data_IF_474331667888
#
_entry.id   IF_474331667888
#
_cell.length_a   1.000
_cell.length_b   1.000
_cell.length_c   1.000
_cell.angle_alpha   90.00
_cell.angle_beta   90.00
_cell.angle_gamma   90.00
#
_symmetry.space_group_name_H-M   'P 1'
#
loop_
_entity.id
_entity.type
_entity.pdbx_description
1 polymer ?
#
# COMPACT_ATOMS: atom_id res chain seq x y z
N UNK A 1 0.92 -3.87 5.51
CA UNK A 1 1.29 -3.80 7.08
C UNK A 1 -0.66 -4.35 7.70
N UNK A 2 -0.42 -4.91 8.85
CA UNK A 2 -1.58 -4.83 9.64
C UNK A 2 -1.31 -4.65 10.71
N UNK A 3 -2.85 -4.14 11.69
CA UNK A 3 -2.61 -3.80 13.02
C UNK A 3 -1.36 -4.69 14.16
N UNK A 4 -1.25 -5.55 13.58
CA UNK A 4 -0.38 -7.17 14.44
C UNK A 4 1.10 -6.34 14.04
N UNK A 5 1.26 -6.02 13.26
CA UNK A 5 2.78 -5.99 12.57
C UNK A 5 3.27 -5.45 13.71
N UNK A 6 4.87 -5.99 14.24
CA UNK A 6 5.48 -5.65 15.04
C UNK A 6 6.82 -5.09 14.10
N UNK A 7 7.64 -4.25 15.34
CA UNK A 7 9.06 -3.52 14.63
C UNK A 7 10.01 -5.74 14.60
N UNK A 8 9.95 -6.71 14.84
CA UNK A 8 10.19 -7.30 14.93
C UNK A 8 10.09 -8.16 13.78
N UNK A 9 8.54 -8.06 13.13
CA UNK A 9 8.48 -8.32 12.04
C UNK A 9 9.05 -8.10 10.72
N UNK A 10 8.91 -6.44 10.43
CA UNK A 10 9.90 -5.70 9.55
C UNK A 10 10.79 -6.24 9.21
N UNK A 11 11.66 -6.38 10.75
CA UNK A 11 13.20 -6.10 10.50
C UNK A 11 13.28 -7.86 9.93
N UNK A 12 12.77 -9.01 10.74
CA UNK A 12 13.05 -10.07 10.04
C UNK A 12 12.29 -10.00 9.00
N UNK A 13 11.51 -9.82 8.25
CA UNK A 13 11.23 -9.81 6.66
C UNK A 13 12.08 -9.05 6.03
N UNK A 14 12.78 -8.26 6.16
CA UNK A 14 13.73 -7.17 5.11
C UNK A 14 15.14 -8.03 6.01
N UNK A 15 15.33 -8.42 6.65
CA UNK A 15 16.81 -9.10 6.81
C UNK A 15 16.74 -10.37 6.19
N UNK A 16 15.25 -10.91 5.66
CA UNK A 16 15.54 -12.68 4.99
C UNK A 16 15.05 -12.60 3.34
N UNK A 17 15.69 -11.29 2.96
CA UNK A 17 15.81 -10.54 1.23
C UNK A 17 17.26 -9.87 1.53
N UNK A 18 18.37 -10.11 2.51
CA UNK A 18 19.66 -9.19 2.72
C UNK A 18 20.48 -10.62 2.26
N UNK A 19 21.89 -10.71 1.80
CA UNK A 19 22.86 -11.26 2.44
C UNK A 19 24.05 -10.13 2.87
N UNK A 20 24.66 -10.70 3.76
CA UNK A 20 25.91 -10.75 4.29
C UNK A 20 26.96 -10.03 3.36
N UNK A 21 27.36 -9.50 2.84
CA UNK A 21 28.63 -8.63 2.00
C UNK A 21 30.00 -8.61 2.47
N UNK A 22 30.26 -7.72 3.95
CA UNK A 22 31.01 -7.80 4.47
C UNK A 22 30.88 -7.32 6.06
N UNK A 23 31.91 -7.13 6.97
CA UNK A 23 31.67 -6.99 8.03
C UNK A 23 30.72 -6.24 8.53
N UNK A 24 29.48 -6.27 9.21
CA UNK A 24 28.24 -5.37 9.30
C UNK A 24 27.26 -5.16 8.26
N UNK A 25 27.54 -5.13 7.28
CA UNK A 25 26.74 -4.57 5.62
C UNK A 25 26.59 -5.87 5.36
N UNK A 26 24.94 -5.20 4.68
CA UNK A 26 24.33 -6.73 4.51
C UNK A 26 23.68 -5.98 3.11
N UNK A 27 23.19 -6.32 1.90
CA UNK A 27 22.61 -6.08 0.82
C UNK A 27 21.97 -7.01 -0.18
N UNK A 28 21.10 -6.56 -0.91
CA UNK A 28 20.27 -7.23 -1.57
C UNK A 28 20.57 -8.42 -2.42
N UNK A 29 20.07 -9.59 -1.87
CA UNK A 29 20.38 -11.24 -2.43
C UNK A 29 21.10 -10.73 -4.66
N UNK A 30 22.08 -11.24 -4.84
CA UNK A 30 22.89 -10.98 -6.06
C UNK A 30 23.19 -9.63 -6.19
N UNK A 31 22.84 -9.19 -5.36
CA UNK A 31 24.41 -7.59 -5.54
C UNK A 31 23.05 -6.49 -6.47
N UNK A 32 21.66 -6.60 -5.92
CA UNK A 32 20.81 -5.64 -7.03
C UNK A 32 20.18 -5.00 -6.05
N UNK A 33 20.26 -3.53 -6.72
CA UNK A 33 19.08 -2.38 -5.90
C UNK A 33 17.77 -3.12 -5.76
N UNK A 34 17.16 -3.27 -4.43
CA UNK A 34 16.07 -3.87 -4.32
C UNK A 34 14.62 -2.43 -4.05
N UNK A 35 13.80 -2.49 -4.19
CA UNK A 35 12.31 -1.61 -3.90
C UNK A 35 11.84 -2.21 -2.82
N UNK A 36 11.78 -1.93 -1.38
CA UNK A 36 10.36 -2.24 -0.73
C UNK A 36 9.83 -1.79 -0.64
N UNK A 37 8.52 -2.29 -1.20
CA UNK A 37 7.19 -1.62 -1.33
C UNK A 37 6.38 -1.79 -0.07
N UNK A 38 5.96 -1.15 1.02
CA UNK A 38 5.05 -0.94 1.96
C UNK A 38 3.72 -0.74 2.20
N UNK A 39 2.67 -1.42 1.77
CA UNK A 39 1.40 -1.66 1.50
C UNK A 39 1.07 -1.22 3.18
N UNK A 40 -0.27 -0.58 3.42
CA UNK A 40 -1.15 -0.03 4.03
C UNK A 40 -0.21 0.00 5.75
N UNK A 41 0.95 1.56 4.96
CA UNK A 41 2.09 1.80 6.15
C UNK A 41 1.36 2.95 7.09
N UNK A 42 -0.29 2.79 7.43
CA UNK A 42 -0.01 3.47 8.74
C UNK A 42 -1.04 2.74 8.98
N UNK A 43 -1.21 1.22 9.03
CA UNK A 43 -2.00 0.36 9.80
C UNK A 43 -1.20 -0.11 11.08
N UNK A 44 0.08 -0.34 11.68
CA UNK A 44 0.54 -0.96 12.74
C UNK A 44 -0.42 0.17 13.92
N UNK A 45 -0.35 -0.83 15.23
CA UNK A 45 -1.30 -0.26 16.26
C UNK A 45 -0.56 0.49 16.83
N UNK A 46 -0.77 1.57 17.89
CA UNK A 46 0.02 2.46 18.39
C UNK A 46 0.13 1.78 19.78
N UNK A 47 1.47 1.92 20.68
CA UNK A 47 1.45 1.71 21.97
C UNK A 47 1.24 2.09 22.71
N UNK A 48 0.86 1.95 24.09
CA UNK A 48 0.21 2.58 25.42
C UNK A 48 0.93 4.01 25.15
N UNK A 49 2.22 4.65 24.60
CA UNK A 49 2.41 5.53 24.60
C UNK A 49 2.45 6.50 23.56
N UNK A 50 1.59 5.41 22.43
CA UNK A 50 1.12 6.26 21.23
C UNK A 50 2.31 6.59 20.37
N UNK A 51 2.93 5.62 20.10
CA UNK A 51 4.00 5.69 19.31
C UNK A 51 3.83 4.14 18.51
N UNK A 52 4.65 4.34 17.16
CA UNK A 52 4.00 2.49 16.18
C UNK A 52 5.84 2.29 16.04
N UNK A 53 5.94 1.35 16.81
CA UNK A 53 7.10 0.68 16.87
C UNK A 53 7.51 0.61 15.31
N UNK A 54 7.02 -0.26 14.33
CA UNK A 54 7.87 -0.57 13.09
C UNK A 54 8.12 0.49 12.27
N UNK A 55 7.65 1.51 12.44
CA UNK A 55 6.82 3.46 12.29
C UNK A 55 8.57 3.61 12.44
N UNK A 56 8.77 3.59 13.75
CA UNK A 56 9.87 4.33 14.15
C UNK A 56 11.69 3.34 14.16
N UNK A 57 10.96 1.90 13.82
CA UNK A 57 12.26 1.39 13.00
C UNK A 57 12.19 1.77 11.76
N UNK A 58 11.72 1.96 10.47
CA UNK A 58 12.02 2.54 9.98
C UNK A 58 12.51 4.16 9.70
N UNK A 59 11.74 4.86 10.77
CA UNK A 59 12.54 5.59 10.84
C UNK A 59 14.11 5.98 11.26
N UNK A 60 14.32 4.96 12.08
CA UNK A 60 16.10 4.87 11.59
C UNK A 60 16.72 4.21 10.90
N UNK A 61 16.27 3.47 9.92
CA UNK A 61 16.56 2.75 8.86
C UNK A 61 17.08 3.67 8.16
N UNK A 62 16.05 5.32 7.70
CA UNK A 62 15.89 6.21 6.77
C UNK A 62 17.00 6.88 7.22
N UNK A 63 16.92 7.18 8.24
CA UNK A 63 18.12 8.03 9.10
C UNK A 63 19.88 7.64 9.63
N UNK A 64 19.41 6.42 9.69
CA UNK A 64 21.25 5.74 9.62
C UNK A 64 21.87 5.05 9.10
N UNK A 65 20.76 4.72 7.94
CA UNK A 65 21.22 3.43 7.12
C UNK A 65 21.30 2.27 7.76
N UNK A 66 21.33 1.93 9.04
CA UNK A 66 21.18 0.38 9.68
C UNK A 66 20.26 0.58 11.27
N UNK A 67 20.03 -0.89 11.66
CA UNK A 67 19.59 -1.17 12.27
C UNK A 67 20.46 -1.83 13.26
N UNK A 68 19.81 -2.05 15.08
CA UNK A 68 20.65 -2.92 15.67
C UNK A 68 20.44 -4.25 15.76
N UNK A 69 21.30 -4.95 15.57
CA UNK A 69 20.80 -6.50 16.04
C UNK A 69 20.09 -6.62 17.20
N UNK A 70 19.08 -7.46 17.74
CA UNK A 70 18.81 -7.41 18.74
C UNK A 70 19.34 -8.48 19.57
N UNK A 71 19.64 -9.58 19.17
CA UNK A 71 20.73 -10.20 19.38
C UNK A 71 22.28 -10.07 20.10
N UNK A 72 22.75 -9.99 19.18
CA UNK A 72 24.29 -8.93 19.47
C UNK A 72 24.44 -7.83 19.22
N UNK A 73 23.55 -6.87 19.32
CA UNK A 73 23.82 -6.08 20.13
C UNK A 73 24.70 -4.98 19.07
N UNK A 74 25.16 -5.42 17.66
CA UNK A 74 25.69 -4.60 16.83
C UNK A 74 25.31 -4.25 15.54
N UNK A 75 25.73 -3.46 15.03
CA UNK A 75 25.30 -2.74 13.48
C UNK A 75 24.56 -3.11 12.39
N UNK A 76 23.43 -3.31 11.62
CA UNK A 76 23.88 -3.81 10.87
C UNK A 76 23.38 -3.01 9.29
N UNK A 77 23.94 -2.56 8.88
CA UNK A 77 24.15 -1.35 8.15
C UNK A 77 23.70 -2.08 6.55
N UNK A 78 22.04 -1.76 6.20
CA UNK A 78 21.07 -2.49 5.01
C UNK A 78 21.57 -1.19 3.71
N UNK A 79 22.36 -1.64 2.89
CA UNK A 79 22.45 -1.07 1.49
C UNK A 79 21.76 -1.43 0.32
N UNK A 80 21.53 -0.64 -0.67
CA UNK A 80 20.78 -0.44 -1.69
C UNK A 80 19.98 -1.38 -2.04
N UNK A 81 18.67 -0.79 -0.79
CA UNK A 81 17.62 -1.15 -1.07
C UNK A 81 16.55 0.37 -0.54
N UNK A 82 15.79 0.79 -1.59
CA UNK A 82 14.65 2.20 -1.39
C UNK A 82 13.41 1.48 -1.05
N UNK A 83 12.97 2.42 -0.26
CA UNK A 83 11.30 2.44 0.59
C UNK A 83 10.29 2.78 -0.45
N UNK A 84 9.06 2.09 -0.85
CA UNK A 84 8.17 2.85 -1.15
C UNK A 84 7.04 2.51 -0.82
N UNK A 85 6.27 3.18 0.09
CA UNK A 85 5.06 3.26 0.67
C UNK A 85 4.14 4.05 0.18
N UNK A 86 2.55 2.85 0.42
CA UNK A 86 1.16 3.38 0.21
C UNK A 86 0.56 3.36 1.40
N UNK A 87 -0.44 4.01 1.87
CA UNK A 87 -1.17 4.17 2.75
C UNK A 87 -2.57 4.79 2.69
N UNK A 88 -4.01 4.00 2.97
CA UNK A 88 -5.41 5.06 3.08
C UNK A 88 -5.20 6.28 3.77
N UNK A 89 -5.92 7.20 3.89
CA UNK A 89 -6.77 7.64 4.74
C UNK A 89 -6.88 7.37 6.36
N UNK A 90 -6.29 8.57 7.40
CA UNK A 90 -6.82 8.51 8.79
C UNK A 90 -8.25 7.96 8.70
N UNK A 91 -8.35 6.50 9.70
CA UNK A 91 -9.92 6.52 10.04
C UNK A 91 -9.55 4.50 9.76
N UNK A 92 -11.10 4.17 10.31
CA UNK A 92 -11.58 2.98 10.07
C UNK A 92 -10.66 1.96 10.53
N UNK A 93 -9.78 2.42 11.85
CA UNK A 93 -8.68 1.44 12.01
C UNK A 93 -7.50 1.97 11.48
N UNK A 94 -7.35 2.67 10.39
CA UNK A 94 -6.11 3.37 9.83
C UNK A 94 -5.43 4.97 10.68
N UNK A 95 -4.26 4.71 11.04
CA UNK A 95 -3.62 5.43 12.18
C UNK A 95 -3.31 6.84 11.45
N UNK A 96 -3.14 8.32 12.09
CA UNK A 96 -2.42 8.84 12.02
C UNK A 96 -0.57 8.61 12.23
N UNK A 97 0.28 9.02 11.24
CA UNK A 97 1.35 8.36 11.24
C UNK A 97 2.31 9.56 11.53
N UNK A 98 3.53 9.51 12.50
CA UNK A 98 4.35 10.44 13.02
C UNK A 98 4.38 11.78 12.04
N UNK A 99 4.59 13.07 12.69
CA UNK A 99 5.25 14.14 11.30
C UNK A 99 6.90 13.98 11.03
N UNK A 100 7.58 13.31 12.06
CA UNK A 100 8.73 12.68 12.14
C UNK A 100 9.49 12.02 10.66
N UNK A 101 8.14 11.15 10.47
CA UNK A 101 8.50 10.27 9.85
C UNK A 101 7.74 10.44 8.38
N UNK A 102 6.50 11.19 8.53
CA UNK A 102 6.52 12.04 7.34
C UNK A 102 7.58 12.98 6.95
N UNK A 103 8.24 13.92 7.23
CA UNK A 103 8.94 14.24 7.31
C UNK A 103 10.34 14.01 5.54
N UNK A 104 10.63 12.14 6.11
CA UNK A 104 11.35 11.42 5.32
C UNK A 104 11.06 11.07 4.00
N UNK A 105 9.61 11.25 4.06
CA UNK A 105 8.87 10.58 2.71
C UNK A 105 8.14 12.23 1.25
N UNK A 106 8.50 11.95 0.36
CA UNK A 106 7.67 12.85 -0.62
C UNK A 106 6.41 12.45 -1.04
N UNK A 107 5.13 13.37 -0.36
CA UNK A 107 4.08 12.77 0.10
C UNK A 107 2.87 13.24 -1.40
N UNK A 108 2.45 12.45 -2.06
CA UNK A 108 1.50 12.07 -3.25
C UNK A 108 0.41 11.91 -2.62
N UNK A 109 -0.51 13.03 -2.84
CA UNK A 109 -2.03 12.72 -2.52
C UNK A 109 -2.98 12.21 -3.57
N UNK A 110 -3.56 10.48 -3.82
CA UNK A 110 -3.94 10.24 -4.57
C UNK A 110 -5.29 10.17 -4.45
N UNK A 111 -6.29 11.57 -5.39
CA UNK A 111 -7.54 11.21 -5.48
C UNK A 111 -8.49 10.56 -6.18
N UNK A 112 -9.52 10.09 -5.64
CA UNK A 112 -10.54 9.20 -6.58
C UNK A 112 -10.57 9.79 -8.04
N UNK A 113 -10.38 9.12 -8.80
CA UNK A 113 -10.74 8.99 -10.19
C UNK A 113 -11.99 9.91 -10.92
N UNK A 114 -12.08 10.61 -11.84
CA UNK A 114 -13.01 10.95 -12.65
C UNK A 114 -13.66 10.44 -13.32
N UNK A 115 -15.41 10.23 -13.36
CA UNK A 115 -16.10 9.05 -13.97
C UNK A 115 -15.38 8.91 -15.37
N UNK A 116 -15.01 9.72 -16.06
CA UNK A 116 -14.30 10.00 -17.67
C UNK A 116 -13.12 8.78 -17.77
N UNK A 117 -12.17 9.15 -16.42
CA UNK A 117 -11.43 8.18 -16.42
C UNK A 117 -11.70 6.69 -15.82
N UNK A 118 -12.67 6.59 -14.59
CA UNK A 118 -13.17 5.29 -15.01
C UNK A 118 -13.98 4.26 -16.38
N UNK A 119 -14.61 5.49 -16.72
CA UNK A 119 -15.20 4.56 -18.16
C UNK A 119 -14.04 4.13 -18.97
N UNK A 120 -13.26 5.36 -18.90
CA UNK A 120 -11.65 4.96 -19.48
C UNK A 120 -11.07 3.54 -19.58
N UNK A 121 -11.05 3.24 -18.10
CA UNK A 121 -10.16 2.33 -17.39
C UNK A 121 -10.79 1.15 -17.68
N UNK A 122 -12.36 1.11 -17.23
CA UNK A 122 -12.99 -0.63 -17.39
C UNK A 122 -13.27 -0.44 -19.08
N UNK A 123 -14.04 0.10 -19.52
CA UNK A 123 -14.19 0.68 -21.30
C UNK A 123 -13.40 -0.13 -21.81
N UNK A 124 -11.77 -0.02 -21.82
CA UNK A 124 -10.96 -0.45 -22.15
C UNK A 124 -10.98 -1.99 -22.14
N UNK A 125 -11.00 -2.43 -20.80
CA UNK A 125 -10.64 -3.62 -20.20
C UNK A 125 -11.87 -4.47 -21.06
N UNK A 126 -13.34 -3.61 -21.02
CA UNK A 126 -14.28 -4.46 -21.65
C UNK A 126 -14.00 -4.77 -22.99
N UNK A 127 -13.95 -3.55 -23.91
CA UNK A 127 -13.38 -3.55 -24.95
C UNK A 127 -12.68 -4.60 -25.97
N UNK A 128 -11.51 -4.78 -24.90
CA UNK A 128 -10.93 -5.88 -25.24
C UNK A 128 -10.83 -7.16 -25.54
N UNK A 129 -11.75 -7.19 -24.51
CA UNK A 129 -12.32 -8.63 -24.44
C UNK A 129 -13.52 -9.36 -25.53
N UNK A 130 -14.03 -7.99 -26.09
CA UNK A 130 -15.15 -8.22 -26.97
C UNK A 130 -14.56 -8.13 -28.68
N UNK A 131 -12.90 -7.73 -28.43
CA UNK A 131 -12.49 -7.70 -29.98
C UNK A 131 -12.88 -8.84 -30.73
N UNK A 132 -12.75 -10.17 -30.15
CA UNK A 132 -13.15 -11.57 -31.03
C UNK A 132 -14.03 -12.36 -31.09
N UNK A 133 -15.02 -10.96 -30.54
CA UNK A 133 -16.49 -11.45 -30.95
C UNK A 133 -17.25 -11.13 -32.10
N UNK A 134 -18.50 -11.39 -32.92
CA UNK A 134 -19.10 -10.54 -33.54
C UNK A 134 -19.02 -9.50 -33.46
N UNK A 135 -19.08 -8.29 -34.79
CA UNK A 135 -19.20 -7.25 -34.96
C UNK A 135 -20.23 -6.52 -34.19
N UNK A 136 -21.70 -6.94 -34.40
CA UNK A 136 -22.59 -6.63 -33.69
C UNK A 136 -22.58 -6.68 -32.22
N UNK A 137 -21.89 -7.25 -31.46
CA UNK A 137 -21.42 -7.16 -29.79
C UNK A 137 -20.59 -6.51 -29.42
N UNK A 138 -19.28 -5.66 -30.16
CA UNK A 138 -18.07 -4.83 -29.78
C UNK A 138 -19.17 -3.71 -29.44
N UNK A 139 -20.04 -3.00 -30.03
CA UNK A 139 -20.35 -1.76 -29.22
C UNK A 139 -21.40 -1.88 -28.17
N UNK A 140 -21.43 -2.95 -27.84
CA UNK A 140 -22.25 -3.35 -26.78
C UNK A 140 -21.33 -3.17 -25.30
N UNK A 141 -20.12 -3.19 -25.36
CA UNK A 141 -18.83 -3.05 -24.65
C UNK A 141 -19.26 -1.54 -23.53
N UNK A 142 -19.06 -0.78 -25.08
CA UNK A 142 -19.42 0.81 -24.20
C UNK A 142 -20.77 0.87 -23.48
N UNK A 143 -22.02 0.31 -23.75
CA UNK A 143 -23.02 0.71 -23.20
C UNK A 143 -23.25 0.03 -21.85
N UNK A 144 -22.70 -1.76 -21.72
CA UNK A 144 -22.56 -2.21 -20.67
C UNK A 144 -21.78 -1.12 -19.48
N UNK A 145 -20.16 -0.64 -19.96
CA UNK A 145 -19.33 -0.23 -19.15
C UNK A 145 -20.21 1.01 -18.27
N UNK A 146 -20.98 2.07 -19.18
CA UNK A 146 -21.72 3.06 -18.66
C UNK A 146 -22.63 2.47 -17.93
N UNK A 147 -23.76 1.52 -18.08
CA UNK A 147 -24.73 0.82 -17.56
C UNK A 147 -23.93 0.48 -16.01
N UNK A 148 -23.01 0.05 -16.10
CA UNK A 148 -22.36 -0.55 -14.54
C UNK A 148 -21.74 0.68 -13.96
N UNK A 149 -21.02 1.33 -14.50
CA UNK A 149 -20.88 2.78 -13.29
C UNK A 149 -22.16 3.45 -13.05
N UNK A 150 -23.18 3.44 -13.86
CA UNK A 150 -24.56 4.06 -13.42
C UNK A 150 -25.00 3.51 -12.08
N UNK A 151 -24.76 2.10 -12.09
CA UNK A 151 -25.54 1.36 -11.00
C UNK A 151 -24.50 1.64 -10.07
N UNK A 152 -23.15 0.96 -9.86
CA UNK A 152 -22.04 1.35 -9.13
C UNK A 152 -22.56 2.63 -8.24
N UNK A 153 -22.66 3.53 -8.95
CA UNK A 153 -22.98 5.20 -8.03
C UNK A 153 -24.16 4.75 -7.49
N UNK A 154 -25.33 4.37 -8.16
CA UNK A 154 -26.91 4.66 -7.20
C UNK A 154 -26.49 3.43 -5.98
N UNK A 155 -25.78 2.36 -5.96
CA UNK A 155 -25.17 1.44 -4.94
C UNK A 155 -24.60 2.25 -3.74
N UNK A 156 -23.15 2.99 -4.35
CA UNK A 156 -22.73 3.55 -3.51
C UNK A 156 -23.41 4.84 -2.76
N UNK A 157 -24.16 5.46 -3.22
CA UNK A 157 -25.43 6.20 -2.74
C UNK A 157 -26.33 5.98 -1.51
N UNK A 158 -27.20 4.89 -2.19
CA UNK A 158 -28.38 3.82 -1.36
C UNK A 158 -27.40 3.23 -0.18
N UNK A 159 -26.38 2.69 -0.16
CA UNK A 159 -26.14 1.46 0.59
C UNK A 159 -24.70 1.94 1.58
N UNK A 160 -24.85 3.36 2.24
CA UNK A 160 -24.26 3.91 3.23
C UNK A 160 -23.58 2.45 4.59
N UNK A 161 -22.62 3.12 4.61
CA UNK A 161 -21.71 2.47 6.24
C UNK A 161 -22.35 3.05 7.28
N UNK A 162 -23.25 2.05 7.80
CA UNK A 162 -23.98 2.13 9.03
C UNK A 162 -23.46 1.27 10.16
N UNK A 163 -23.89 1.12 11.86
CA UNK A 163 -23.20 0.84 12.58
C UNK A 163 -23.67 -0.90 12.60
N UNK A 164 -25.15 -1.03 11.79
CA UNK A 164 -25.69 -2.22 11.50
C UNK A 164 -24.93 -3.14 10.04
N UNK A 165 -25.06 -2.02 9.32
CA UNK A 165 -23.95 -2.40 8.16
C UNK A 165 -22.69 -1.54 7.69
N UNK A 166 -21.87 -1.93 8.40
CA UNK A 166 -20.43 -1.82 8.37
C UNK A 166 -19.78 -2.01 6.95
N UNK A 167 -20.41 -3.22 6.69
CA UNK A 167 -19.82 -3.76 5.55
C UNK A 167 -20.39 -3.05 3.74
N UNK A 168 -21.32 -2.42 4.14
CA UNK A 168 -21.02 -1.29 3.14
C UNK A 168 -20.27 -0.55 2.45
N UNK A 169 -18.90 -0.88 2.17
CA UNK A 169 -17.96 -0.16 1.22
C UNK A 169 -17.49 -0.42 0.42
N UNK A 170 -17.76 0.44 -0.88
CA UNK A 170 -17.21 0.49 -1.75
C UNK A 170 -16.25 0.82 -2.53
N UNK A 171 -15.24 0.28 -3.51
CA UNK A 171 -14.69 0.68 -4.07
C UNK A 171 -14.49 0.34 -5.64
N UNK A 172 -13.40 0.73 -6.27
CA UNK A 172 -13.09 0.10 -7.50
C UNK A 172 -12.50 -0.81 -7.64
N UNK A 173 -12.52 -2.06 -6.79
CA UNK A 173 -12.34 -3.20 -7.09
C UNK A 173 -14.11 -3.85 -7.25
N UNK A 174 -14.90 -2.86 -7.00
CA UNK A 174 -16.21 -3.74 -7.21
C UNK A 174 -16.50 -3.53 -8.52
#
# INVERSE_FOLDING_TARGET
MSSQTTSNNVQEIIESRVEKRTKGVYVPVGSKKMITFMDDFNMPAKDTFGSQPPLELIRQWIDYSFWYDRQKQITKHIKDMYLLCDMGPPGGGRQVISQRLQTRFNLINMTFPSETQIKRIFGTMINQKLQDFEEDVKPVGDIITQATIDVYRLVVEKFLPTPAKIHYLFNLRD
#
